data_IF_211395404059
#
_entry.id   IF_211395404059
#
_cell.length_a   1.000
_cell.length_b   1.000
_cell.length_c   1.000
_cell.angle_alpha   90.00
_cell.angle_beta   90.00
_cell.angle_gamma   90.00
#
_symmetry.space_group_name_H-M   'P 1'
#
loop_
_entity.id
_entity.type
_entity.pdbx_description
1 polymer ?
#
# COMPACT_ATOMS: atom_id res chain seq x y z
N UNK A 1 -6.93 -7.48 -3.71
CA UNK A 1 -7.07 -8.97 -3.33
C UNK A 1 -8.62 -10.05 -3.77
N UNK A 2 -9.54 -9.28 -3.88
CA UNK A 2 -11.00 -9.90 -3.81
C UNK A 2 -10.44 -10.48 -5.89
N UNK A 3 -9.93 -9.62 -6.49
CA UNK A 3 -9.57 -10.19 -7.77
C UNK A 3 -8.56 -11.23 -8.32
N UNK A 4 -7.86 -11.41 -7.04
CA UNK A 4 -6.97 -12.32 -6.85
C UNK A 4 -7.26 -14.03 -6.32
N UNK A 5 -9.00 -13.72 -6.33
CA UNK A 5 -9.76 -14.91 -5.42
C UNK A 5 -9.86 -14.72 -3.52
N UNK A 6 -9.29 -13.72 -3.03
CA UNK A 6 -9.23 -13.09 -1.60
C UNK A 6 -10.53 -13.21 -1.03
N UNK A 7 -11.33 -13.81 -0.10
CA UNK A 7 -12.11 -13.03 0.41
C UNK A 7 -11.94 -12.27 1.36
N UNK A 8 -11.97 -10.48 1.39
CA UNK A 8 -11.57 -10.01 2.63
C UNK A 8 -12.57 -9.87 3.13
N UNK A 9 -11.81 -10.36 4.87
CA UNK A 9 -12.92 -10.21 5.86
C UNK A 9 -13.05 -9.39 7.20
N UNK A 10 -11.98 -8.31 7.17
CA UNK A 10 -11.89 -7.29 8.26
C UNK A 10 -11.00 -6.83 7.81
N UNK A 11 -11.16 -5.70 7.91
CA UNK A 11 -10.29 -4.13 7.64
C UNK A 11 -10.20 -3.34 9.41
N UNK A 12 -8.96 -3.04 9.03
CA UNK A 12 -8.81 -1.62 10.41
C UNK A 12 -7.88 -0.74 9.73
N UNK A 13 -8.28 0.86 10.43
CA UNK A 13 -7.54 1.89 10.05
C UNK A 13 -8.41 3.03 11.20
N UNK A 14 -7.47 3.87 11.92
CA UNK A 14 -7.97 4.80 12.47
C UNK A 14 -8.54 5.88 11.66
N UNK A 15 -8.53 6.15 10.42
CA UNK A 15 -9.25 6.73 9.47
C UNK A 15 -10.79 6.71 9.27
N UNK A 16 -11.45 6.97 10.06
CA UNK A 16 -13.21 7.15 9.16
C UNK A 16 -13.47 7.22 7.95
N UNK A 17 -12.56 8.03 7.05
CA UNK A 17 -12.85 7.96 5.17
C UNK A 17 -12.45 6.85 4.88
N UNK A 18 -11.22 6.54 5.48
CA UNK A 18 -10.58 4.60 5.06
C UNK A 18 -11.57 3.89 4.75
N UNK A 19 -12.20 3.82 5.75
CA UNK A 19 -13.32 3.02 6.73
C UNK A 19 -14.44 2.73 5.76
N UNK A 20 -15.15 3.92 5.33
CA UNK A 20 -15.92 4.26 4.23
C UNK A 20 -16.04 3.70 3.24
N UNK A 21 -14.67 4.30 2.41
CA UNK A 21 -14.17 3.71 1.50
C UNK A 21 -13.92 2.24 1.42
N UNK A 22 -13.51 1.79 2.25
CA UNK A 22 -13.54 0.23 2.38
C UNK A 22 -14.52 -0.74 2.69
N UNK A 23 -15.47 -0.55 3.05
CA UNK A 23 -16.88 -0.60 3.07
C UNK A 23 -18.04 -0.59 1.91
N UNK A 24 -17.62 0.70 1.04
CA UNK A 24 -17.95 0.56 -0.13
C UNK A 24 -17.30 -0.44 -0.82
N UNK A 25 -16.28 -0.74 -0.83
CA UNK A 25 -15.19 -1.59 -2.24
C UNK A 25 -15.66 -3.00 -1.12
N UNK A 26 -15.95 -3.35 -0.34
CA UNK A 26 -15.80 -4.58 0.91
C UNK A 26 -17.44 -4.80 1.28
N UNK A 27 -18.47 -4.67 1.25
CA UNK A 27 -19.84 -5.11 1.52
C UNK A 27 -20.07 -5.82 2.39
N UNK A 28 -18.86 -7.20 1.89
CA UNK A 28 -19.64 -8.19 2.98
C UNK A 28 -18.27 -8.47 3.98
N UNK A 29 -17.31 -7.78 4.21
CA UNK A 29 -16.28 -7.37 4.98
C UNK A 29 -16.85 -6.63 6.65
N UNK A 30 -16.13 -6.58 7.64
CA UNK A 30 -16.14 -5.82 8.25
C UNK A 30 -15.20 -4.90 8.76
N UNK A 31 -15.34 -3.30 9.33
CA UNK A 31 -14.23 -2.72 9.14
C UNK A 31 -14.41 -2.68 10.65
N UNK A 32 -13.41 -2.33 11.36
CA UNK A 32 -12.78 -1.48 12.68
C UNK A 32 -12.46 -0.79 12.87
N UNK A 33 -13.32 0.36 13.32
CA UNK A 33 -12.74 1.84 13.11
C UNK A 33 -12.00 2.26 14.64
N UNK A 34 -10.34 2.26 14.54
CA UNK A 34 -9.50 3.20 15.61
C UNK A 34 -8.54 2.44 15.06
N UNK A 35 -7.50 3.10 16.46
CA UNK A 35 -6.08 2.65 16.58
C UNK A 35 -6.01 1.22 16.75
N UNK A 36 -5.16 0.30 16.28
CA UNK A 36 -4.66 -1.09 16.46
C UNK A 36 -4.38 -1.55 17.48
N UNK A 37 -4.36 -0.24 18.62
CA UNK A 37 -3.80 -0.69 20.46
C UNK A 37 -4.93 -0.84 21.12
N UNK A 38 -6.01 -0.45 20.29
CA UNK A 38 -7.68 -0.25 21.05
C UNK A 38 -7.88 -1.88 20.99
N UNK A 39 -7.58 -2.44 20.08
CA UNK A 39 -8.02 -3.96 18.95
C UNK A 39 -7.28 -5.00 20.02
N UNK A 40 -7.79 -6.23 20.40
CA UNK A 40 -7.17 -7.48 20.86
C UNK A 40 -7.49 -8.38 19.52
N UNK A 41 -6.27 -9.32 18.90
CA UNK A 41 -6.62 -10.60 18.56
C UNK A 41 -8.28 -11.06 18.28
N UNK A 42 -9.04 -11.13 19.49
CA UNK A 42 -10.02 -11.56 19.72
C UNK A 42 -10.94 -10.91 19.20
N UNK A 43 -10.99 -9.22 19.19
CA UNK A 43 -11.92 -8.34 17.94
C UNK A 43 -11.91 -9.32 16.81
N UNK A 44 -10.96 -9.18 16.05
CA UNK A 44 -10.30 -9.42 14.53
C UNK A 44 -11.01 -10.65 14.08
N UNK A 45 -10.57 -12.03 14.98
CA UNK A 45 -11.70 -13.54 15.04
C UNK A 45 -12.98 -12.96 15.14
N UNK A 46 -13.40 -12.58 15.94
CA UNK A 46 -15.02 -12.12 16.25
C UNK A 46 -15.92 -11.47 15.00
N UNK A 47 -15.22 -10.45 14.41
CA UNK A 47 -15.35 -9.76 13.21
C UNK A 47 -15.48 -10.84 11.89
N UNK A 48 -14.35 -11.70 12.10
CA UNK A 48 -14.17 -12.69 10.90
C UNK A 48 -14.87 -13.87 11.20
N UNK A 49 -15.50 -14.50 12.36
CA UNK A 49 -16.16 -15.40 12.52
C UNK A 49 -15.24 -16.65 12.49
N UNK A 50 -13.62 -16.42 12.58
CA UNK A 50 -12.91 -17.47 12.67
C UNK A 50 -12.56 -17.76 14.17
N UNK A 51 -11.85 -18.97 14.47
CA UNK A 51 -10.84 -19.22 15.84
C UNK A 51 -9.38 -18.87 15.15
N UNK A 52 -8.81 -18.65 16.19
CA UNK A 52 -6.90 -18.87 15.84
C UNK A 52 -6.37 -19.91 15.02
N UNK A 53 -5.46 -19.75 13.65
CA UNK A 53 -5.26 -20.74 12.96
C UNK A 53 -5.77 -20.86 11.79
N UNK A 54 -7.13 -20.20 12.07
CA UNK A 54 -8.15 -20.24 10.49
C UNK A 54 -7.95 -19.46 9.61
N UNK A 55 -7.11 -18.12 10.18
CA UNK A 55 -7.12 -16.98 8.90
C UNK A 55 -6.29 -17.69 7.89
N UNK A 56 -6.53 -17.73 6.57
CA UNK A 56 -5.75 -17.99 5.53
C UNK A 56 -4.34 -17.12 5.58
N UNK A 57 -4.54 -15.09 5.37
CA UNK A 57 -3.41 -14.68 4.97
C UNK A 57 -3.74 -13.31 6.35
N UNK A 58 -2.67 -12.76 6.75
CA UNK A 58 -2.97 -11.57 7.24
C UNK A 58 -2.09 -9.98 6.77
N UNK A 59 -2.26 -9.09 6.18
CA UNK A 59 -1.85 -8.24 5.51
C UNK A 59 -1.89 -6.94 6.18
N UNK A 60 -0.59 -6.27 6.59
CA UNK A 60 -0.26 -5.21 7.48
C UNK A 60 0.95 -4.05 6.72
N UNK A 61 1.03 -2.85 7.12
CA UNK A 61 1.70 -1.89 6.52
C UNK A 61 1.88 -0.91 8.03
N UNK A 62 2.41 -1.65 9.07
CA UNK A 62 2.75 -0.80 10.41
C UNK A 62 3.83 0.82 10.04
N UNK A 63 4.01 1.93 10.06
CA UNK A 63 4.83 2.87 9.40
C UNK A 63 6.34 2.51 10.21
N UNK A 64 7.02 2.47 9.92
CA UNK A 64 8.42 2.03 10.21
C UNK A 64 9.60 3.17 10.87
N UNK A 65 8.25 4.47 11.10
CA UNK A 65 9.06 5.48 11.58
C UNK A 65 10.01 5.48 12.84
N UNK A 66 10.19 4.50 13.84
CA UNK A 66 10.72 4.22 14.96
C UNK A 66 11.85 3.26 14.67
N UNK A 67 12.51 2.63 13.62
CA UNK A 67 13.14 2.03 13.09
C UNK A 67 14.31 2.85 12.49
N UNK A 68 14.18 4.35 11.79
CA UNK A 68 14.63 5.46 11.53
C UNK A 68 15.94 5.84 12.37
N UNK A 69 17.69 5.58 12.43
CA UNK A 69 18.44 5.34 12.92
C UNK A 69 19.15 7.10 12.97
N UNK A 70 18.25 7.80 12.63
CA UNK A 70 18.74 9.04 12.87
C UNK A 70 18.91 9.94 13.75
N UNK A 71 17.78 9.06 14.97
CA UNK A 71 17.65 9.73 16.13
C UNK A 71 18.69 9.02 17.17
N UNK A 72 19.91 9.15 17.27
CA UNK A 72 20.64 8.97 18.22
C UNK A 72 20.80 9.52 19.92
N UNK A 73 19.63 10.20 19.89
CA UNK A 73 18.93 10.60 21.10
C UNK A 73 17.65 9.62 22.16
N UNK A 74 16.98 8.59 20.62
CA UNK A 74 15.91 8.04 21.45
C UNK A 74 15.65 6.37 21.59
N UNK A 75 15.82 6.44 22.79
CA UNK A 75 15.77 4.92 23.16
C UNK A 75 14.54 3.91 22.43
N UNK A 76 14.53 2.55 22.14
CA UNK A 76 13.55 1.77 22.13
C UNK A 76 11.77 2.28 22.18
N UNK A 77 12.08 3.21 23.00
CA UNK A 77 10.59 3.56 23.24
C UNK A 77 10.12 4.78 22.51
N UNK A 78 10.45 4.97 21.58
CA UNK A 78 9.97 5.79 19.94
C UNK A 78 7.92 4.82 19.95
N UNK A 79 7.47 5.66 20.31
CA UNK A 79 5.64 5.45 19.72
C UNK A 79 5.69 5.00 18.38
N UNK A 80 6.34 5.24 17.45
CA UNK A 80 6.42 4.54 16.29
C UNK A 80 6.85 3.36 16.38
N UNK A 81 7.61 2.50 16.39
CA UNK A 81 8.52 1.02 17.01
C UNK A 81 6.86 0.34 17.66
N UNK A 82 6.00 0.82 17.86
CA UNK A 82 5.05 0.35 18.90
C UNK A 82 3.81 -0.11 18.04
N UNK A 83 4.02 0.20 16.64
CA UNK A 83 2.98 -0.27 15.80
C UNK A 83 3.03 -1.49 15.03
N UNK A 84 4.25 -1.70 14.88
CA UNK A 84 4.67 -2.88 14.37
C UNK A 84 5.14 -3.68 15.25
N UNK A 85 5.06 -3.70 17.00
CA UNK A 85 4.84 -4.87 18.03
C UNK A 85 3.27 -4.63 18.03
N UNK A 86 2.53 -4.06 17.91
CA UNK A 86 0.88 -4.03 17.82
C UNK A 86 0.33 -5.23 16.52
N UNK A 87 1.20 -5.43 15.42
CA UNK A 87 0.60 -5.14 14.18
C UNK A 87 1.47 -7.07 14.58
N UNK A 88 2.95 -7.58 15.03
CA UNK A 88 3.11 -8.89 15.55
C UNK A 88 2.05 -8.98 17.28
N UNK A 89 1.34 -8.57 17.69
CA UNK A 89 0.56 -8.93 19.08
C UNK A 89 -0.60 -9.52 17.78
N UNK A 90 -0.81 -9.35 16.95
CA UNK A 90 -2.50 -9.79 16.60
C UNK A 90 -2.01 -10.41 15.85
N UNK A 91 -0.24 -10.72 15.12
CA UNK A 91 -0.38 -11.93 13.77
C UNK A 91 0.16 -12.72 15.15
N UNK A 92 0.85 -13.30 16.30
CA UNK A 92 0.38 -13.58 17.57
C UNK A 92 -1.16 -14.25 17.89
N UNK A 93 -1.92 -14.09 18.14
CA UNK A 93 -3.04 -13.63 18.54
C UNK A 93 -4.02 -14.70 17.87
N UNK A 94 -4.25 -14.24 16.46
CA UNK A 94 -4.87 -14.74 15.73
C UNK A 94 -4.16 -15.93 14.53
N UNK A 95 -2.85 -16.32 15.08
CA UNK A 95 -2.29 -17.47 14.28
C UNK A 95 -2.41 -17.64 12.42
N UNK A 96 -2.78 -16.36 11.56
CA UNK A 96 -2.72 -16.53 10.57
C UNK A 96 -1.95 -17.51 9.62
N UNK A 97 -2.33 -18.30 8.54
CA UNK A 97 -1.12 -19.21 7.80
C UNK A 97 -0.26 -18.42 6.82
N UNK A 98 -0.19 -17.32 6.36
CA UNK A 98 0.09 -16.31 5.69
C UNK A 98 0.12 -15.08 6.44
N UNK A 99 1.26 -14.70 6.66
CA UNK A 99 1.89 -12.76 6.79
C UNK A 99 2.40 -12.12 5.26
N UNK A 100 1.93 -10.81 5.39
CA UNK A 100 2.58 -10.25 4.29
C UNK A 100 2.38 -8.82 5.33
N UNK A 101 4.00 -8.40 5.13
CA UNK A 101 4.22 -6.74 6.00
C UNK A 101 4.72 -6.64 4.79
N UNK A 102 4.08 -4.69 4.60
CA UNK A 102 4.45 -4.09 3.01
C UNK A 102 5.50 -2.97 4.54
N UNK A 103 6.71 -2.48 3.78
CA UNK A 103 7.35 -1.18 4.55
C UNK A 103 8.00 -0.72 3.02
N UNK A 104 8.66 0.79 3.68
CA UNK A 104 9.38 1.55 2.43
C UNK A 104 11.23 0.49 2.73
N UNK A 105 11.47 0.88 1.69
CA UNK A 105 13.01 0.61 1.44
C UNK A 105 14.12 0.60 2.35
N UNK A 106 14.26 1.90 3.26
CA UNK A 106 14.58 2.80 3.81
C UNK A 106 15.07 1.54 5.14
N UNK A 107 14.09 0.83 5.37
CA UNK A 107 13.77 -0.37 6.79
C UNK A 107 15.23 -0.99 6.63
N UNK A 108 15.35 -1.42 5.40
CA UNK A 108 16.64 -2.30 5.00
C UNK A 108 17.94 -1.88 4.98
N UNK A 109 18.33 -0.41 5.60
CA UNK A 109 19.21 -0.23 5.73
C UNK A 109 19.40 0.92 6.91
N UNK A 110 17.83 1.07 8.01
CA UNK A 110 17.94 1.05 9.26
C UNK A 110 19.01 1.01 10.54
N UNK A 111 19.41 1.26 10.60
CA UNK A 111 20.05 0.26 11.93
C UNK A 111 21.54 -0.29 10.84
N UNK A 112 22.02 -0.20 9.69
CA UNK A 112 22.68 -1.07 9.28
C UNK A 112 22.40 -2.63 9.15
N UNK A 113 20.91 -2.41 8.64
CA UNK A 113 20.12 -3.49 8.56
C UNK A 113 19.77 -4.50 9.33
N UNK A 114 19.98 -3.90 10.98
CA UNK A 114 18.90 -4.88 11.94
C UNK A 114 18.03 -4.20 12.00
N UNK A 115 17.09 -3.60 11.63
CA UNK A 115 15.73 -3.29 11.55
C UNK A 115 15.17 -4.13 10.31
N UNK A 116 15.29 -4.96 9.42
CA UNK A 116 14.59 -5.53 8.71
C UNK A 116 15.07 -7.12 9.26
N UNK A 117 16.30 -7.26 10.12
CA UNK A 117 16.44 -8.73 10.25
C UNK A 117 15.92 -8.74 12.15
N UNK A 118 15.63 -7.76 12.83
CA UNK A 118 14.81 -7.99 13.95
C UNK A 118 13.10 -8.28 13.52
N UNK A 119 12.89 -7.42 12.10
CA UNK A 119 11.14 -7.84 11.72
C UNK A 119 11.23 -9.53 11.34
N UNK A 120 11.91 -10.00 10.81
CA UNK A 120 12.48 -11.63 10.40
C UNK A 120 12.40 -12.10 11.69
N UNK A 121 13.56 -12.54 12.26
CA UNK A 121 13.51 -12.89 13.84
C UNK A 121 12.01 -12.53 14.48
N UNK A 122 11.09 -11.57 14.77
CA UNK A 122 10.09 -11.73 15.49
C UNK A 122 9.18 -12.52 14.81
N UNK A 123 8.96 -12.55 13.52
CA UNK A 123 8.10 -13.70 12.66
C UNK A 123 8.67 -14.99 13.12
N UNK A 124 9.67 -15.27 12.67
CA UNK A 124 10.62 -16.30 12.92
C UNK A 124 10.23 -17.38 14.57
N UNK A 125 10.48 -16.02 15.50
CA UNK A 125 9.99 -16.17 16.51
C UNK A 125 8.29 -17.04 17.20
N UNK A 126 7.72 -16.58 16.22
CA UNK A 126 6.03 -17.09 16.01
C UNK A 126 6.13 -18.12 15.14
N UNK A 127 7.29 -18.75 14.47
CA UNK A 127 6.99 -20.04 13.70
C UNK A 127 6.58 -19.55 12.32
N UNK A 128 6.58 -18.67 11.94
CA UNK A 128 6.90 -18.11 10.45
C UNK A 128 8.02 -18.62 9.88
N UNK A 129 8.44 -18.92 8.79
CA UNK A 129 9.45 -18.95 7.68
C UNK A 129 9.50 -17.92 7.03
N UNK A 130 10.10 -16.14 6.73
CA UNK A 130 9.85 -15.67 6.20
C UNK A 130 11.29 -15.15 5.15
N UNK A 131 10.83 -15.03 3.74
CA UNK A 131 11.87 -13.97 3.25
C UNK A 131 11.05 -12.63 2.65
N UNK A 132 11.94 -11.90 2.26
CA UNK A 132 11.95 -10.48 1.98
C UNK A 132 12.60 -10.27 0.63
N UNK A 133 11.68 -9.57 -0.07
CA UNK A 133 11.99 -8.50 -1.19
C UNK A 133 11.68 -7.29 -1.66
N UNK A 134 12.27 -6.67 -2.76
CA UNK A 134 11.76 -5.36 -3.20
C UNK A 134 11.39 -5.61 -4.26
N UNK A 135 9.65 -4.72 -3.56
CA UNK A 135 9.33 -4.94 -5.55
C UNK A 135 9.04 -4.01 -6.00
N UNK A 136 8.75 -3.52 -7.11
CA UNK A 136 8.96 -2.21 -8.11
C UNK A 136 7.07 -2.08 -8.42
N UNK A 137 6.72 -1.05 -8.29
CA UNK A 137 5.07 -1.29 -8.55
C UNK A 137 4.87 -1.01 -10.22
N UNK A 138 5.79 -0.62 -10.90
CA UNK A 138 5.65 -0.14 -12.24
C UNK A 138 6.11 -1.50 -13.22
N UNK A 139 6.99 -2.60 -12.29
CA UNK A 139 6.90 -3.76 -12.62
C UNK A 139 5.86 -4.90 -13.04
N UNK A 140 4.67 -4.18 -12.51
CA UNK A 140 3.25 -4.74 -12.55
C UNK A 140 2.16 -4.04 -13.27
N UNK A 141 2.76 -3.31 -13.84
CA UNK A 141 1.73 -2.53 -14.48
C UNK A 141 1.10 -1.38 -13.73
N UNK A 142 1.70 -0.83 -12.55
CA UNK A 142 0.89 0.50 -11.99
C UNK A 142 1.39 1.59 -12.08
N UNK A 143 0.83 2.69 -12.82
CA UNK A 143 1.75 3.77 -13.64
C UNK A 143 2.39 4.68 -12.47
N UNK A 144 3.06 4.20 -11.67
CA UNK A 144 4.11 4.72 -10.74
C UNK A 144 4.91 4.37 -10.29
N UNK A 145 6.62 4.66 -10.42
CA UNK A 145 7.52 4.68 -9.78
C UNK A 145 7.85 4.81 -8.11
N UNK A 146 7.46 3.03 -7.76
CA UNK A 146 7.16 2.99 -6.25
C UNK A 146 7.83 1.72 -5.61
N UNK A 147 8.78 1.51 -5.23
CA UNK A 147 9.62 0.24 -4.14
C UNK A 147 9.19 0.11 -2.88
N UNK A 148 8.81 -1.02 -2.63
CA UNK A 148 8.83 -1.22 -1.41
C UNK A 148 9.14 -2.57 -1.32
N UNK A 149 10.09 -2.85 0.10
CA UNK A 149 10.16 -3.99 0.71
C UNK A 149 8.81 -4.97 1.33
N UNK A 150 8.60 -6.62 0.74
CA UNK A 150 7.73 -7.15 1.50
C UNK A 150 8.17 -7.93 1.82
N UNK A 151 7.83 -8.01 3.13
CA UNK A 151 7.96 -9.71 3.92
C UNK A 151 6.69 -10.73 3.77
N UNK A 152 7.27 -11.84 3.11
CA UNK A 152 6.18 -12.82 3.25
C UNK A 152 6.39 -13.82 4.04
N UNK A 153 5.69 -14.45 4.56
CA UNK A 153 5.92 -15.65 5.41
C UNK A 153 4.93 -16.63 5.25
N UNK A 154 4.94 -17.56 5.85
CA UNK A 154 4.26 -18.84 6.76
C UNK A 154 4.67 -19.62 7.59
N UNK A 155 3.66 -20.42 8.22
CA UNK A 155 3.91 -21.26 9.08
C UNK A 155 3.47 -22.60 8.33
N UNK A 156 2.92 -22.67 7.81
CA UNK A 156 2.29 -24.21 6.71
C UNK A 156 3.23 -25.13 6.31
N UNK A 157 4.91 -24.40 6.44
CA UNK A 157 5.80 -24.84 5.44
C UNK A 157 6.05 -24.97 3.94
N UNK A 158 4.81 -24.54 3.13
CA UNK A 158 4.47 -23.77 1.90
C UNK A 158 5.67 -22.87 1.04
N UNK A 159 5.98 -23.80 0.08
CA UNK A 159 7.16 -22.67 -0.60
C UNK A 159 6.82 -21.19 -0.99
N UNK A 160 7.70 -20.21 -0.69
CA UNK A 160 7.45 -18.56 -1.05
C UNK A 160 7.97 -18.76 -2.27
N UNK A 161 6.75 -18.15 -2.81
CA UNK A 161 6.70 -17.67 -4.88
C UNK A 161 6.55 -16.38 -4.61
N UNK A 162 7.78 -15.63 -5.43
CA UNK A 162 7.82 -14.45 -5.69
C UNK A 162 7.34 -14.49 -7.12
N UNK A 163 6.17 -13.08 -7.33
CA UNK A 163 5.66 -13.02 -8.58
C UNK A 163 6.88 -12.27 -9.13
N UNK A 164 6.85 -13.12 -10.78
CA UNK A 164 7.86 -12.59 -11.59
C UNK A 164 7.22 -11.22 -12.62
N UNK A 165 7.99 -10.26 -12.80
CA UNK A 165 7.63 -9.01 -13.57
C UNK A 165 6.70 -9.03 -14.80
N UNK A 166 5.55 -8.64 -15.03
CA UNK A 166 4.69 -8.27 -15.88
C UNK A 166 4.77 -7.19 -16.79
N UNK A 167 5.75 -6.46 -16.70
CA UNK A 167 5.89 -4.97 -17.46
C UNK A 167 7.48 -4.90 -17.37
N UNK A 168 8.33 -3.85 -18.49
CA UNK A 168 9.40 -3.93 -18.29
C UNK A 168 9.74 -2.51 -19.25
N UNK A 169 11.14 -2.72 -19.46
CA UNK A 169 11.24 -1.09 -20.27
C UNK A 169 11.25 -1.05 -21.44
N UNK A 170 10.66 0.08 -22.83
CA UNK A 170 10.14 -0.34 -23.72
C UNK A 170 11.51 -0.97 -24.97
N UNK A 171 10.74 -1.40 -25.69
CA UNK A 171 11.86 -2.49 -26.28
C UNK A 171 12.06 -3.89 -25.81
N UNK A 172 11.98 -4.10 -24.91
CA UNK A 172 12.25 -5.17 -23.65
C UNK A 172 11.36 -6.47 -24.09
N UNK A 173 11.25 -7.84 -23.77
CA UNK A 173 10.32 -9.08 -24.08
C UNK A 173 9.00 -8.86 -23.41
N UNK A 174 8.82 -8.03 -22.13
CA UNK A 174 7.93 -7.63 -21.65
C UNK A 174 6.55 -6.34 -22.19
N UNK A 175 5.43 -6.52 -21.81
CA UNK A 175 4.42 -5.07 -22.01
C UNK A 175 5.57 -3.74 -21.14
N UNK A 176 5.49 -2.63 -21.93
CA UNK A 176 6.31 -1.64 -21.76
C UNK A 176 5.94 -1.06 -20.31
N UNK A 177 5.80 -0.03 -19.51
CA UNK A 177 5.82 0.26 -17.97
C UNK A 177 4.68 1.25 -18.75
N UNK A 178 3.33 0.95 -17.58
CA UNK A 178 1.82 1.99 -17.86
C UNK A 178 2.76 3.57 -17.20
N UNK A 179 2.17 4.39 -18.41
CA UNK A 179 3.20 6.05 -17.88
C UNK A 179 1.84 6.38 -17.51
N UNK A 180 2.13 7.60 -16.65
CA UNK A 180 1.26 8.67 -16.08
C UNK A 180 0.24 9.06 -17.49
N UNK A 181 0.58 9.28 -18.72
CA UNK A 181 -0.38 9.37 -19.67
C UNK A 181 -1.52 8.37 -20.14
N UNK A 182 -0.98 6.85 -20.25
CA UNK A 182 -1.85 5.83 -19.97
C UNK A 182 -2.59 5.72 -19.34
N UNK A 183 -2.51 6.47 -17.84
CA UNK A 183 -3.88 6.48 -16.57
C UNK A 183 -4.49 7.37 -16.47
N UNK A 184 -3.98 8.34 -17.12
CA UNK A 184 -4.97 9.74 -16.53
C UNK A 184 -5.05 11.09 -17.96
N UNK A 185 -4.60 10.16 -18.87
CA UNK A 185 -4.41 11.32 -20.05
C UNK A 185 -6.14 11.98 -20.41
N UNK A 186 -7.13 10.92 -20.14
CA UNK A 186 -8.20 11.24 -20.65
C UNK A 186 -9.29 11.65 -19.18
N UNK A 187 -8.21 12.29 -18.89
CA UNK A 187 -9.24 13.41 -17.68
C UNK A 187 -9.04 14.38 -18.11
N UNK A 188 -10.28 15.76 -17.53
CA UNK A 188 -9.91 16.79 -18.19
C UNK A 188 -9.24 17.49 -17.29
N UNK A 189 -8.52 18.53 -17.72
CA UNK A 189 -7.35 19.25 -17.05
C UNK A 189 -8.30 20.37 -16.32
N UNK A 190 -7.36 20.71 -15.35
CA UNK A 190 -7.79 21.53 -14.00
C UNK A 190 -7.08 22.45 -13.75
N UNK A 191 -7.97 23.74 -13.40
CA UNK A 191 -6.90 24.79 -13.46
C UNK A 191 -6.37 24.83 -11.77
N UNK A 192 -5.36 25.69 -11.22
CA UNK A 192 -5.18 25.23 -9.66
C UNK A 192 -6.54 25.84 -8.73
N UNK A 193 -7.14 25.03 -8.19
CA UNK A 193 -7.94 25.17 -6.86
C UNK A 193 -9.35 24.64 -7.92
N UNK A 194 -9.33 24.23 -8.77
CA UNK A 194 -10.41 24.00 -9.50
C UNK A 194 -11.24 22.53 -9.16
N UNK A 195 -12.20 22.66 -8.60
CA UNK A 195 -13.28 21.94 -8.59
C UNK A 195 -14.56 21.40 -9.97
N UNK A 196 -14.69 20.42 -10.29
CA UNK A 196 -15.61 20.71 -10.95
C UNK A 196 -16.95 19.58 -11.02
N UNK A 197 -17.08 18.96 -9.38
CA UNK A 197 -17.63 18.08 -9.10
C UNK A 197 -17.55 16.83 -10.08
N UNK A 198 -18.70 15.94 -10.24
CA UNK A 198 -18.53 14.77 -11.25
C UNK A 198 -19.18 15.47 -12.66
N UNK A 199 -18.44 15.01 -13.74
CA UNK A 199 -18.64 15.45 -14.72
C UNK A 199 -17.97 14.04 -16.02
N UNK A 200 -18.92 14.25 -16.89
CA UNK A 200 -18.72 12.82 -17.87
C UNK A 200 -17.76 12.71 -18.57
N UNK A 201 -16.77 11.77 -18.90
CA UNK A 201 -15.56 11.53 -19.80
C UNK A 201 -15.83 12.45 -21.08
N UNK A 202 -14.72 13.31 -21.46
CA UNK A 202 -14.72 14.18 -22.66
C UNK A 202 -14.29 13.21 -23.51
N UNK A 203 -13.38 12.30 -23.82
CA UNK A 203 -12.90 11.33 -24.46
C UNK A 203 -13.16 10.19 -24.31
N UNK A 204 -13.17 8.48 -25.32
CA UNK A 204 -12.65 7.43 -24.88
C UNK A 204 -11.95 7.21 -24.31
N UNK A 205 -11.56 6.41 -23.99
CA UNK A 205 -10.47 5.48 -23.39
C UNK A 205 -9.24 5.35 -24.53
N UNK A 206 -8.37 5.79 -23.81
CA UNK A 206 -7.30 6.36 -25.17
C UNK A 206 -6.00 4.90 -24.71
N UNK A 207 -5.75 4.35 -23.69
CA UNK A 207 -5.34 2.91 -23.51
C UNK A 207 -6.23 2.02 -23.00
N UNK A 208 -5.16 0.72 -22.76
CA UNK A 208 -5.79 -0.59 -21.70
C UNK A 208 -6.30 -0.18 -20.62
N UNK A 209 -4.92 0.58 -20.14
CA UNK A 209 -5.20 1.13 -18.53
C UNK A 209 -6.64 1.63 -18.07
N UNK A 210 -6.64 3.12 -18.71
CA UNK A 210 -7.70 3.89 -18.66
C UNK A 210 -9.03 3.28 -19.30
N UNK A 211 -9.01 2.23 -20.23
CA UNK A 211 -10.21 1.26 -19.98
C UNK A 211 -10.48 0.59 -18.93
N UNK A 212 -9.53 -0.43 -18.69
CA UNK A 212 -9.70 -0.91 -17.45
C UNK A 212 -10.24 -0.34 -16.13
N UNK A 213 -9.45 1.05 -16.03
CA UNK A 213 -10.05 1.76 -14.55
C UNK A 213 -11.09 2.18 -14.71
N UNK A 214 -11.93 2.99 -15.96
CA UNK A 214 -12.84 3.08 -16.13
C UNK A 214 -14.11 2.56 -15.92
N UNK A 215 -14.16 0.78 -16.37
CA UNK A 215 -14.96 0.03 -16.31
C UNK A 215 -16.31 0.45 -17.26
N UNK A 216 -17.47 0.84 -16.46
CA UNK A 216 -18.51 1.03 -16.65
C UNK A 216 -18.92 2.58 -16.21
N UNK A 217 -18.32 3.61 -15.36
CA UNK A 217 -18.48 4.34 -15.60
C UNK A 217 -18.52 5.20 -16.66
N UNK A 218 -19.90 6.02 -16.15
CA UNK A 218 -20.10 7.05 -17.69
C UNK A 218 -19.22 8.59 -16.42
N UNK A 219 -19.00 8.87 -15.52
CA UNK A 219 -18.65 9.93 -14.92
C UNK A 219 -17.38 10.34 -14.23
N UNK A 220 -16.37 11.35 -14.09
CA UNK A 220 -15.37 11.46 -13.46
C UNK A 220 -15.72 12.18 -12.12
N UNK A 221 -15.28 11.29 -10.92
CA UNK A 221 -15.50 12.13 -9.70
C UNK A 221 -14.34 12.01 -9.02
N UNK A 222 -14.14 12.84 -7.81
CA UNK A 222 -13.21 13.35 -6.86
C UNK A 222 -12.19 13.93 -7.43
N UNK A 223 -12.54 14.35 -8.69
CA UNK A 223 -11.29 14.92 -9.46
C UNK A 223 -11.23 16.02 -9.05
N UNK A 224 -10.82 16.44 -8.53
CA UNK A 224 -10.35 18.08 -7.91
C UNK A 224 -9.32 18.70 -7.57
N UNK A 225 -8.68 19.67 -8.06
CA UNK A 225 -7.24 19.77 -8.05
C UNK A 225 -6.51 20.56 -6.81
N UNK A 226 -5.86 20.59 -5.80
CA UNK A 226 -5.42 21.30 -4.64
C UNK A 226 -4.79 22.94 -5.19
N UNK A 227 -5.83 23.53 -3.99
CA UNK A 227 -5.53 25.18 -4.23
C UNK A 227 -3.78 25.33 -3.47
N UNK A 228 -2.92 25.36 -4.55
CA UNK A 228 -1.58 25.82 -4.63
C UNK A 228 -1.35 27.26 -4.28
N UNK A 229 -0.44 27.30 -3.28
CA UNK A 229 0.04 29.25 -2.87
C UNK A 229 0.73 29.79 -4.46
N UNK A 230 1.12 31.30 -4.44
CA UNK A 230 1.22 31.56 -5.65
C UNK A 230 2.92 30.60 -5.87
N UNK A 231 3.43 31.24 -4.79
CA UNK A 231 5.08 30.37 -5.13
C UNK A 231 5.26 29.12 -5.82
N UNK A 232 4.01 28.00 -4.91
CA UNK A 232 4.20 27.17 -5.77
C UNK A 232 3.98 26.67 -6.62
N UNK A 233 3.09 27.47 -7.39
CA UNK A 233 2.61 27.51 -8.92
C UNK A 233 3.89 28.23 -9.61
N UNK A 234 4.26 29.36 -9.39
CA UNK A 234 5.39 29.45 -9.95
C UNK A 234 6.91 28.54 -10.31
N UNK A 235 7.12 27.84 -8.73
CA UNK A 235 7.99 26.84 -9.06
C UNK A 235 7.69 25.33 -9.85
N UNK A 236 6.60 25.26 -10.07
CA UNK A 236 5.97 24.31 -10.88
C UNK A 236 5.83 24.44 -12.12
N UNK A 237 5.69 25.99 -13.03
CA UNK A 237 6.02 26.68 -13.86
C UNK A 237 7.77 25.97 -14.18
N UNK A 238 8.81 26.27 -13.64
CA UNK A 238 9.58 25.99 -13.78
C UNK A 238 10.31 24.52 -13.96
N UNK A 239 9.21 23.20 -13.70
CA UNK A 239 10.12 21.80 -13.22
C UNK A 239 9.60 21.44 -15.05
N UNK A 240 10.58 20.92 -15.86
CA UNK A 240 10.26 20.01 -16.98
C UNK A 240 9.73 19.00 -17.02
N UNK A 241 8.80 18.59 -18.27
CA UNK A 241 8.37 17.63 -18.25
C UNK A 241 9.10 16.38 -18.20
N UNK A 242 8.94 15.73 -17.09
CA UNK A 242 9.65 14.51 -16.54
C UNK A 242 10.48 15.17 -15.36
N UNK A 243 10.32 16.09 -15.14
CA UNK A 243 11.37 16.45 -13.83
C UNK A 243 10.39 16.63 -12.76
N UNK A 244 11.35 17.04 -11.65
CA UNK A 244 10.99 16.62 -10.26
C UNK A 244 11.13 18.57 -9.68
N UNK A 245 10.99 18.57 -8.35
CA UNK A 245 11.54 19.53 -7.45
C UNK A 245 12.81 19.98 -7.39
N UNK A 246 13.91 18.74 -7.58
CA UNK A 246 15.23 18.86 -7.51
C UNK A 246 15.88 19.55 -8.82
N UNK A 247 15.02 19.89 -9.55
CA UNK A 247 15.34 20.46 -10.96
C UNK A 247 15.47 22.12 -10.72
N UNK A 248 14.68 22.69 -9.94
CA UNK A 248 14.64 24.02 -9.32
C UNK A 248 14.71 24.26 -8.08
#
# INVERSE_FOLDING_TARGET
SEQAGFRILVGNDMMAAAGKTFEATHPNAKFLLGEIQKFDAKDFLEAAGLKPGELHCLIGGPPCQGFSVYNHNRGLDDDRSQLFHEYMRIVEGIKPAWVVLENVTGILSAGGGAAADAIVESFENLGYRVEKKILKAEEFGVPQERRRVIFMGNRVGAPIVWPDPTHGPAGGRLPPFVTIKDAIGDLPLLENGEDLGAQPYKTPPLSEFQLRMRGNAQYVTNHAAPRLGAINVERLAHIPPGGSWRDI
#
